data_IF_752077519254
#
_entry.id   IF_752077519254
#
_cell.length_a   1.000
_cell.length_b   1.000
_cell.length_c   1.000
_cell.angle_alpha   90.00
_cell.angle_beta   90.00
_cell.angle_gamma   90.00
#
_symmetry.space_group_name_H-M   'P 1'
#
loop_
_entity.id
_entity.type
_entity.pdbx_description
1 polymer ?
#
# COMPACT_ATOMS: atom_id res chain seq x y z
N UNK A 1 44.64 -13.84 -7.95
CA UNK A 1 44.00 -12.56 -7.17
C UNK A 1 42.86 -12.23 -8.34
N UNK A 2 41.46 -12.28 -7.70
CA UNK A 2 40.27 -11.71 -8.33
C UNK A 2 40.61 -9.88 -8.50
N UNK A 3 40.05 -9.54 -9.80
CA UNK A 3 40.19 -8.11 -9.77
C UNK A 3 39.36 -7.47 -9.05
N UNK A 4 39.77 -6.59 -8.22
CA UNK A 4 38.94 -5.45 -6.48
C UNK A 4 37.38 -5.12 -7.94
N UNK A 5 37.32 -5.06 -8.91
CA UNK A 5 36.00 -3.98 -10.10
C UNK A 5 35.19 -6.18 -9.62
N UNK A 6 35.25 -6.66 -9.94
CA UNK A 6 34.67 -8.08 -9.68
C UNK A 6 33.76 -8.43 -8.50
N UNK A 7 34.84 -7.85 -6.88
CA UNK A 7 34.26 -8.23 -6.02
C UNK A 7 33.22 -6.83 -5.66
N UNK A 8 33.57 -5.35 -6.58
CA UNK A 8 32.77 -3.99 -6.03
C UNK A 8 31.68 -4.67 -6.34
N UNK A 9 31.28 -4.97 -7.56
CA UNK A 9 29.73 -5.24 -8.78
C UNK A 9 28.87 -6.82 -7.84
N UNK A 10 29.77 -7.39 -7.13
CA UNK A 10 29.30 -8.50 -6.84
C UNK A 10 28.24 -8.01 -5.31
N UNK A 11 29.18 -7.20 -4.29
CA UNK A 11 28.47 -6.72 -3.47
C UNK A 11 27.68 -5.39 -3.70
N UNK A 12 27.17 -4.79 -4.51
CA UNK A 12 26.29 -3.68 -5.31
C UNK A 12 25.17 -4.45 -5.43
N UNK A 13 25.10 -6.08 -6.52
CA UNK A 13 24.67 -6.37 -6.41
C UNK A 13 23.58 -7.11 -5.56
N UNK A 14 24.16 -7.62 -4.51
CA UNK A 14 23.93 -8.65 -3.10
C UNK A 14 23.28 -7.05 -2.48
N UNK A 15 23.75 -5.77 -2.42
CA UNK A 15 22.90 -5.18 -1.51
C UNK A 15 21.58 -4.81 -2.35
N UNK A 16 21.83 -4.52 -3.77
CA UNK A 16 20.28 -4.38 -4.41
C UNK A 16 19.09 -4.97 -4.21
N UNK A 17 19.55 -6.26 -4.33
CA UNK A 17 18.60 -7.78 -3.91
C UNK A 17 18.52 -7.54 -2.67
N UNK A 18 19.04 -7.73 -1.60
CA UNK A 18 18.63 -7.69 -0.47
C UNK A 18 17.34 -6.34 -0.06
N UNK A 19 17.71 -4.96 -0.38
CA UNK A 19 17.22 -3.93 -0.99
C UNK A 19 15.73 -4.29 -1.09
N UNK A 20 15.70 -4.62 -2.14
CA UNK A 20 14.38 -4.66 -3.02
C UNK A 20 13.18 -5.44 -1.88
N UNK A 21 13.83 -6.85 -1.50
CA UNK A 21 13.02 -7.62 -0.35
C UNK A 21 12.62 -7.30 0.64
N UNK A 22 13.64 -5.72 1.00
CA UNK A 22 13.56 -5.03 2.25
C UNK A 22 11.61 -3.99 2.49
N UNK A 23 11.74 -3.74 1.16
CA UNK A 23 10.70 -3.02 0.31
C UNK A 23 9.27 -3.68 0.09
N UNK A 24 9.74 -5.07 -0.26
CA UNK A 24 8.37 -6.10 -0.39
C UNK A 24 7.87 -6.40 1.47
N UNK A 25 8.55 -6.57 1.93
CA UNK A 25 8.50 -7.12 3.51
C UNK A 25 7.69 -5.39 4.32
N UNK A 26 8.53 -4.83 3.90
CA UNK A 26 7.97 -3.47 4.29
C UNK A 26 6.36 -3.08 3.99
N UNK A 27 6.00 -3.05 2.53
CA UNK A 27 4.49 -3.19 2.31
C UNK A 27 3.94 -4.12 2.79
N UNK A 28 4.31 -5.09 2.73
CA UNK A 28 3.92 -6.22 3.68
C UNK A 28 3.15 -6.09 5.18
N UNK A 29 4.06 -5.70 5.70
CA UNK A 29 3.90 -5.10 7.00
C UNK A 29 2.74 -4.13 7.06
N UNK A 30 3.05 -3.05 6.62
CA UNK A 30 2.38 -1.75 6.27
C UNK A 30 0.69 -2.21 5.77
N UNK A 31 0.67 -3.05 4.79
CA UNK A 31 -0.70 -3.14 4.44
C UNK A 31 -1.12 -4.35 5.11
N UNK A 32 -0.90 -5.71 5.58
CA UNK A 32 -1.35 -6.07 6.82
C UNK A 32 -2.12 -5.19 8.22
N UNK A 33 -1.00 -4.16 8.61
CA UNK A 33 -1.33 -3.81 9.97
C UNK A 33 -2.98 -2.64 9.49
N UNK A 34 -3.14 -2.12 8.45
CA UNK A 34 -4.45 -1.88 7.82
C UNK A 34 -5.17 -2.97 7.44
N UNK A 35 -4.71 -3.78 7.12
CA UNK A 35 -5.81 -4.92 7.01
C UNK A 35 -6.33 -5.65 8.25
N UNK A 36 -5.97 -5.76 9.38
CA UNK A 36 -5.87 -6.01 11.04
C UNK A 36 -7.08 -4.93 11.65
N UNK A 37 -6.63 -3.45 11.03
CA UNK A 37 -7.39 -2.66 11.33
C UNK A 37 -8.83 -3.15 10.73
N UNK A 38 -8.86 -2.88 9.58
CA UNK A 38 -10.23 -3.27 9.20
C UNK A 38 -10.74 -4.73 9.61
N UNK A 39 -9.89 -5.44 9.52
CA UNK A 39 -10.80 -6.67 10.22
C UNK A 39 -11.09 -6.75 11.77
N UNK A 40 -10.69 -5.77 12.35
CA UNK A 40 -11.15 -5.44 13.91
C UNK A 40 -12.40 -4.71 13.63
N UNK A 41 -12.60 -3.70 12.87
CA UNK A 41 -13.61 -3.19 12.63
C UNK A 41 -14.99 -4.59 11.91
N UNK A 42 -14.58 -4.97 10.79
CA UNK A 42 -15.56 -6.46 10.81
C UNK A 42 -16.41 -7.27 11.90
N UNK A 43 -15.55 -7.65 13.15
CA UNK A 43 -15.74 -8.05 13.75
C UNK A 43 -16.43 -7.64 14.57
N UNK A 44 -16.80 -6.18 14.53
CA UNK A 44 -17.86 -5.11 15.49
C UNK A 44 -16.87 -4.62 16.28
N UNK A 45 -15.61 -4.49 16.22
CA UNK A 45 -14.80 -3.42 16.66
C UNK A 45 -15.08 -2.00 16.61
N UNK A 46 -15.23 -1.49 17.60
CA UNK A 46 -15.70 0.32 17.43
C UNK A 46 -14.48 1.75 17.73
N UNK A 47 -13.56 0.36 18.15
CA UNK A 47 -12.40 2.01 18.46
C UNK A 47 -11.64 2.38 17.51
N UNK A 48 -11.58 3.60 17.13
CA UNK A 48 -11.44 4.75 15.87
C UNK A 48 -12.29 4.81 14.99
N UNK A 49 -13.04 3.86 15.12
CA UNK A 49 -14.03 4.17 13.80
C UNK A 49 -14.90 5.73 13.80
N UNK A 50 -15.27 6.65 15.28
CA UNK A 50 -14.64 8.03 14.91
C UNK A 50 -14.23 8.57 14.31
N UNK A 51 -13.13 7.99 13.69
CA UNK A 51 -12.44 8.79 13.13
C UNK A 51 -12.47 8.75 11.64
N UNK A 52 -12.78 7.62 11.22
CA UNK A 52 -13.60 7.35 9.73
C UNK A 52 -14.47 8.11 9.66
N UNK A 53 -15.30 8.25 10.16
CA UNK A 53 -16.81 9.00 9.79
C UNK A 53 -17.40 8.41 8.66
N UNK A 54 -18.48 9.10 8.42
CA UNK A 54 -19.22 9.16 7.58
C UNK A 54 -20.25 8.05 7.56
N UNK A 55 -20.42 7.01 6.08
CA UNK A 55 -21.28 5.73 6.01
C UNK A 55 -20.55 4.68 6.65
N UNK A 56 -19.16 4.44 7.21
CA UNK A 56 -18.64 3.51 7.36
C UNK A 56 -18.65 3.49 8.68
N UNK A 57 -18.79 4.66 9.58
CA UNK A 57 -19.70 5.09 11.18
C UNK A 57 -20.34 4.78 11.72
N UNK A 58 -21.04 5.52 10.63
CA UNK A 58 -22.94 5.03 11.15
C UNK A 58 -22.83 3.30 10.46
N UNK A 59 -22.59 2.55 9.42
CA UNK A 59 -23.06 1.37 9.05
C UNK A 59 -21.89 0.25 9.92
N UNK A 60 -20.81 0.59 10.56
CA UNK A 60 -20.06 0.16 11.50
C UNK A 60 -21.34 0.05 12.55
N UNK A 61 -21.51 0.88 13.05
CA UNK A 61 -22.82 1.40 14.42
C UNK A 61 -23.73 0.49 14.70
N UNK A 62 -24.97 0.57 13.57
CA UNK A 62 -25.98 -0.15 12.86
C UNK A 62 -25.20 -1.65 12.66
N UNK A 63 -24.54 -2.06 12.62
CA UNK A 63 -23.93 -3.57 12.13
C UNK A 63 -24.65 -4.03 10.94
N UNK A 64 -25.24 -3.08 9.93
CA UNK A 64 -25.40 -2.92 8.64
C UNK A 64 -24.74 -4.22 8.30
N UNK A 65 -25.63 -5.84 7.48
CA UNK A 65 -25.10 -6.19 7.14
C UNK A 65 -24.24 -6.32 6.01
N UNK A 66 -24.74 -5.33 5.15
CA UNK A 66 -23.81 -4.96 3.56
C UNK A 66 -22.42 -4.36 4.17
N UNK A 67 -22.57 -3.17 5.30
CA UNK A 67 -21.53 -2.98 5.73
C UNK A 67 -19.85 -3.74 6.15
N UNK A 68 -20.62 -4.70 7.08
CA UNK A 68 -20.07 -6.00 7.42
C UNK A 68 -19.80 -6.62 6.40
N UNK A 69 -20.38 -6.75 4.88
CA UNK A 69 -19.83 -8.02 3.94
C UNK A 69 -18.83 -6.74 2.87
N UNK A 70 -19.17 -5.69 2.93
CA UNK A 70 -18.00 -4.84 2.50
C UNK A 70 -16.54 -4.49 3.02
N UNK A 71 -16.64 -4.57 4.62
CA UNK A 71 -15.55 -4.35 5.46
C UNK A 71 -14.90 -5.52 4.89
N UNK A 72 -15.89 -6.88 5.44
CA UNK A 72 -14.55 -7.98 4.71
C UNK A 72 -14.21 -8.30 3.63
N UNK A 73 -14.80 -7.58 2.58
CA UNK A 73 -14.52 -7.95 1.15
C UNK A 73 -12.92 -6.49 0.70
N UNK A 74 -13.15 -5.40 1.81
CA UNK A 74 -11.92 -4.84 2.11
C UNK A 74 -11.24 -5.87 2.60
N UNK A 75 -11.46 -6.10 3.73
CA UNK A 75 -10.05 -7.04 4.55
C UNK A 75 -9.31 -8.45 3.47
N UNK A 76 -10.24 -9.09 2.93
CA UNK A 76 -9.75 -10.25 1.69
C UNK A 76 -8.74 -8.97 0.87
N UNK A 77 -9.63 -7.81 -0.14
CA UNK A 77 -8.35 -7.56 -0.92
C UNK A 77 -7.39 -6.95 -0.22
N UNK A 78 -7.25 -6.43 0.87
CA UNK A 78 -6.07 -5.65 1.37
C UNK A 78 -5.02 -6.83 2.00
N UNK A 79 -5.28 -7.75 2.35
CA UNK A 79 -4.51 -9.24 2.63
C UNK A 79 -4.43 -9.72 1.41
N UNK A 80 -4.69 -9.81 0.09
CA UNK A 80 -4.53 -9.86 -1.20
C UNK A 80 -3.10 -8.92 -1.53
N UNK A 81 -3.75 -8.28 -1.44
CA UNK A 81 -3.04 -6.91 -2.11
C UNK A 81 -1.48 -6.90 -1.37
N UNK A 82 -1.68 -6.85 -0.02
CA UNK A 82 -0.23 -7.18 0.81
C UNK A 82 0.61 -8.49 0.77
N UNK A 83 0.05 -9.62 -0.15
CA UNK A 83 1.10 -10.47 -0.67
C UNK A 83 1.25 -10.65 -1.58
N UNK A 84 0.89 -10.03 -2.50
CA UNK A 84 0.77 -9.92 -4.02
C UNK A 84 2.25 -9.56 -4.46
N UNK A 85 2.66 -8.20 -3.91
CA UNK A 85 4.42 -8.29 -4.51
C UNK A 85 5.74 -9.21 -3.82
N UNK A 86 5.21 -9.95 -2.74
CA UNK A 86 6.06 -11.12 -2.47
C UNK A 86 6.12 -12.19 -3.08
N UNK A 87 4.49 -12.51 -3.72
CA UNK A 87 4.79 -13.61 -5.07
C UNK A 87 5.04 -13.05 -6.36
N UNK A 88 4.76 -11.53 -6.47
CA UNK A 88 6.15 -11.39 -7.59
C UNK A 88 7.38 -10.88 -7.67
N UNK A 89 7.87 -11.36 -6.45
CA UNK A 89 9.62 -11.40 -6.62
C UNK A 89 9.90 -12.89 -6.35
N UNK A 90 9.38 -13.87 -6.06
CA UNK A 90 9.77 -15.25 -5.69
C UNK A 90 9.87 -16.22 -6.78
N UNK A 91 8.90 -16.22 -8.11
CA UNK A 91 8.69 -16.85 -9.31
C UNK A 91 8.69 -16.11 -10.55
N UNK A 92 10.07 -16.38 -11.40
CA UNK A 92 10.53 -15.89 -12.88
C UNK A 92 9.80 -17.00 -13.24
N UNK A 93 9.51 -16.56 -14.43
CA UNK A 93 9.49 -17.23 -16.07
C UNK A 93 8.01 -18.57 -16.28
N UNK A 94 6.77 -17.92 -15.50
CA UNK A 94 5.58 -18.17 -16.13
C UNK A 94 4.36 -16.71 -16.65
N UNK A 95 3.40 -16.91 -17.45
CA UNK A 95 2.52 -16.53 -17.96
C UNK A 95 1.82 -15.83 -16.45
N UNK A 96 1.90 -16.81 -15.70
CA UNK A 96 1.14 -16.33 -14.48
C UNK A 96 1.76 -15.11 -13.72
N UNK A 97 3.05 -15.40 -13.60
CA UNK A 97 3.86 -14.15 -12.68
C UNK A 97 3.90 -12.59 -13.85
N UNK A 98 3.72 -12.79 -15.07
CA UNK A 98 3.51 -11.83 -15.53
C UNK A 98 2.01 -10.92 -15.45
N UNK A 99 1.06 -11.83 -15.07
CA UNK A 99 -0.28 -11.39 -14.50
C UNK A 99 0.19 -10.74 -13.53
N UNK A 100 0.53 -11.41 -12.22
CA UNK A 100 0.90 -11.04 -10.92
C UNK A 100 1.58 -9.46 -11.03
N UNK A 101 3.05 -9.86 -11.86
CA UNK A 101 3.52 -8.31 -12.09
C UNK A 101 2.67 -7.17 -12.49
N UNK A 102 1.88 -7.71 -13.25
CA UNK A 102 0.82 -6.72 -13.65
C UNK A 102 -0.10 -6.05 -12.49
N UNK A 103 -0.69 -6.82 -12.05
CA UNK A 103 -1.06 -6.72 -11.51
C UNK A 103 -0.61 -5.47 -10.07
N UNK A 104 0.70 -6.32 -9.60
CA UNK A 104 1.28 -5.48 -8.52
C UNK A 104 1.76 -3.99 -9.08
N UNK A 105 2.19 -3.84 -10.11
CA UNK A 105 2.13 -2.65 -10.91
C UNK A 105 1.08 -1.53 -10.76
N UNK A 106 -0.30 -1.99 -11.18
CA UNK A 106 -1.81 -1.61 -10.88
C UNK A 106 -1.60 -0.88 -9.80
N UNK A 107 -1.33 -1.57 -8.51
CA UNK A 107 -1.22 -1.38 -6.94
C UNK A 107 -0.35 -0.06 -7.18
N UNK A 108 1.16 -0.57 -7.24
CA UNK A 108 1.89 0.91 -7.27
C UNK A 108 1.71 1.93 -7.57
N UNK A 109 0.56 1.95 -8.99
CA UNK A 109 0.03 3.10 -9.33
C UNK A 109 -0.90 3.71 -8.98
N UNK A 110 -1.81 2.95 -8.58
CA UNK A 110 -3.42 3.07 -7.91
C UNK A 110 -3.15 3.55 -6.42
N UNK A 111 -2.57 2.82 -5.31
CA UNK A 111 -2.45 3.24 -4.25
C UNK A 111 -1.73 4.80 -3.93
N UNK A 112 -0.57 5.01 -4.25
CA UNK A 112 -0.25 5.90 -4.25
C UNK A 112 -0.99 7.19 -4.97
N UNK A 113 -1.64 7.08 -6.14
CA UNK A 113 -2.56 8.44 -6.46
C UNK A 113 -3.75 8.39 -5.82
N UNK A 114 -4.45 7.18 -5.36
CA UNK A 114 -5.71 7.32 -4.67
C UNK A 114 -5.59 7.93 -3.14
N UNK A 115 -3.92 7.48 -2.46
CA UNK A 115 -3.97 8.24 -1.51
C UNK A 115 -3.37 9.48 -1.19
N UNK A 116 -2.65 10.15 -2.12
CA UNK A 116 -2.37 11.45 -2.35
C UNK A 116 -3.60 12.21 -2.82
N UNK A 117 -4.54 11.52 -3.80
CA UNK A 117 -5.76 12.67 -4.58
C UNK A 117 -6.20 12.96 -2.97
N UNK A 118 -6.54 11.56 -2.20
CA UNK A 118 -7.89 11.30 -1.27
C UNK A 118 -7.49 12.86 0.40
N UNK A 119 -5.45 12.43 0.28
CA UNK A 119 -4.88 13.52 1.23
C UNK A 119 -5.03 14.32 0.98
N UNK A 120 -4.67 14.89 -0.46
CA UNK A 120 -4.43 16.27 -1.42
C UNK A 120 -5.51 17.19 -1.08
N UNK A 121 -6.78 17.18 -1.00
CA UNK A 121 -8.37 17.14 -0.65
C UNK A 121 -8.64 17.55 0.15
N UNK A 122 -8.40 16.59 1.14
CA UNK A 122 -8.50 16.84 2.91
C UNK A 122 -7.51 17.85 3.54
N UNK A 123 -6.60 17.82 2.56
CA UNK A 123 -5.27 18.79 3.49
C UNK A 123 -6.06 20.00 2.75
N UNK A 124 -6.17 20.54 1.54
CA UNK A 124 -6.61 21.64 0.73
C UNK A 124 -8.18 21.80 1.72
N UNK A 125 -8.80 21.03 2.31
CA UNK A 125 -10.11 21.60 3.17
C UNK A 125 -9.75 22.15 4.25
N UNK A 126 -8.67 21.60 5.03
CA UNK A 126 -7.56 22.17 6.02
C UNK A 126 -7.40 23.15 6.18
N UNK A 127 -6.77 23.76 4.80
CA UNK A 127 -5.96 24.76 4.80
C UNK A 127 -7.00 25.96 4.21
N UNK A 128 -8.15 25.78 3.98
CA UNK A 128 -9.62 26.55 3.99
C UNK A 128 -9.42 27.09 2.26
N UNK A 129 -8.60 26.27 1.76
CA UNK A 129 -8.54 26.06 0.13
C UNK A 129 -9.88 25.89 -0.65
N UNK A 130 -10.32 24.74 -0.03
CA UNK A 130 -11.70 24.27 -0.11
C UNK A 130 -12.28 24.45 0.87
N UNK A 131 -14.00 25.36 0.47
CA UNK A 131 -14.69 25.15 1.63
C UNK A 131 -15.41 24.04 2.42
N UNK A 132 -15.16 23.53 3.71
CA UNK A 132 -15.57 22.27 3.95
C UNK A 132 -17.05 22.35 4.44
N UNK A 133 -17.95 21.45 3.88
CA UNK A 133 -19.45 20.87 3.84
C UNK A 133 -19.87 21.56 5.37
N UNK A 134 -21.00 22.40 5.77
CA UNK A 134 -21.52 22.48 6.97
C UNK A 134 -21.67 21.23 7.82
N UNK A 135 -21.55 20.04 7.54
CA UNK A 135 -21.64 19.10 8.20
C UNK A 135 -20.70 18.47 8.30
N UNK A 136 -19.23 18.72 7.91
CA UNK A 136 -18.24 18.00 7.64
C UNK A 136 -17.43 17.66 9.36
N UNK A 137 -17.48 16.57 9.69
CA UNK A 137 -16.45 16.10 10.81
C UNK A 137 -15.12 16.41 10.68
N UNK A 138 -14.90 17.65 11.15
CA UNK A 138 -13.36 17.85 11.05
C UNK A 138 -12.61 17.11 11.89
N UNK A 139 -12.95 16.55 12.78
CA UNK A 139 -11.98 15.22 13.92
C UNK A 139 -11.75 14.36 12.63
N UNK A 140 -12.84 13.68 11.71
CA UNK A 140 -12.45 13.08 10.50
C UNK A 140 -11.74 12.90 9.20
N UNK A 141 -11.86 14.33 9.36
CA UNK A 141 -10.76 15.45 8.42
C UNK A 141 -10.06 14.99 8.65
N UNK A 142 -9.47 15.22 10.02
CA UNK A 142 -7.96 15.33 10.48
C UNK A 142 -7.68 13.82 10.47
N UNK A 143 -8.15 13.03 10.78
CA UNK A 143 -7.68 11.96 10.66
C UNK A 143 -7.22 10.89 9.32
N UNK A 144 -8.28 11.45 8.53
CA UNK A 144 -8.24 11.24 6.70
C UNK A 144 -6.90 12.35 6.16
N UNK A 145 -6.31 13.24 6.85
CA UNK A 145 -5.45 13.88 6.49
C UNK A 145 -3.68 13.34 6.37
N UNK A 146 -4.19 12.95 8.28
CA UNK A 146 -2.79 12.17 8.65
C UNK A 146 -2.50 10.50 8.81
N UNK A 147 -3.41 10.15 8.79
CA UNK A 147 -3.44 8.84 8.79
C UNK A 147 -3.89 8.08 7.95
N UNK A 148 -5.48 7.94 7.84
CA UNK A 148 -6.16 6.95 6.81
C UNK A 148 -5.71 6.86 5.40
N UNK A 149 -5.40 8.14 4.95
CA UNK A 149 -5.29 8.35 3.54
C UNK A 149 -3.85 8.14 3.35
N UNK A 150 -2.90 9.03 4.07
CA UNK A 150 -1.96 8.67 4.15
C UNK A 150 -1.00 7.50 3.68
N UNK A 151 -1.99 6.61 4.81
CA UNK A 151 -1.52 5.07 4.50
C UNK A 151 -1.48 4.39 3.36
N UNK A 152 -2.40 4.77 2.46
CA UNK A 152 -2.43 4.13 0.87
C UNK A 152 -1.04 4.69 0.31
N UNK A 153 -1.16 5.74 0.52
CA UNK A 153 0.08 6.47 -0.21
C UNK A 153 1.49 6.06 0.01
N UNK A 154 1.76 5.83 1.82
CA UNK A 154 3.15 4.65 2.10
C UNK A 154 3.07 3.04 1.52
N UNK A 155 2.01 2.59 1.70
CA UNK A 155 2.15 1.44 1.08
C UNK A 155 2.06 1.44 -0.34
N UNK A 156 1.46 2.04 -1.05
CA UNK A 156 1.84 2.20 -2.52
C UNK A 156 3.26 2.62 -3.02
N UNK A 157 4.07 3.36 -2.40
CA UNK A 157 5.06 3.75 -2.88
C UNK A 157 6.24 3.16 -2.18
N UNK A 158 5.70 1.80 -1.07
CA UNK A 158 7.03 0.68 -0.77
C UNK A 158 6.81 -0.05 -1.74
N UNK A 159 5.33 -0.48 -2.61
CA UNK A 159 5.11 -1.27 -3.82
C UNK A 159 6.23 -1.09 -5.02
N UNK A 160 5.77 0.15 -5.26
CA UNK A 160 7.05 1.18 -6.35
C UNK A 160 8.24 0.89 -6.38
N UNK A 161 8.70 1.08 -4.89
CA UNK A 161 10.02 1.09 -4.54
C UNK A 161 10.36 -0.43 -5.21
N UNK A 162 10.31 -1.21 -4.66
CA UNK A 162 10.03 -2.84 -4.59
C UNK A 162 10.46 -3.25 -5.81
N UNK A 163 9.28 -2.38 -6.85
CA UNK A 163 9.48 -3.17 -8.34
C UNK A 163 10.59 -1.79 -9.37
N UNK A 164 10.54 -1.03 -8.64
CA UNK A 164 11.80 0.19 -9.49
C UNK A 164 13.64 -0.92 -9.24
N UNK A 165 13.17 -0.69 -7.64
CA UNK A 165 14.81 -1.61 -7.43
C UNK A 165 14.97 -3.02 -8.36
N UNK A 166 13.91 -4.11 -8.17
CA UNK A 166 13.62 -5.23 -9.25
C UNK A 166 14.22 -4.88 -10.60
N UNK A 167 13.40 -3.60 -11.24
CA UNK A 167 13.65 -3.38 -12.66
C UNK A 167 15.16 -3.21 -12.81
N UNK A 168 15.88 -2.79 -12.54
CA UNK A 168 17.51 -2.03 -12.27
C UNK A 168 18.07 -3.08 -11.98
N UNK A 169 18.00 -4.15 -11.36
CA UNK A 169 18.78 -5.39 -11.78
C UNK A 169 18.99 -6.03 -12.90
N UNK A 170 17.60 -6.47 -13.52
CA UNK A 170 17.77 -7.08 -14.93
C UNK A 170 18.23 -6.34 -15.76
N UNK A 171 18.25 -5.14 -16.05
CA UNK A 171 18.98 -4.37 -16.80
C UNK A 171 20.57 -4.32 -16.96
N UNK A 172 20.92 -4.64 -15.16
CA UNK A 172 22.44 -4.54 -15.33
C UNK A 172 22.87 -6.12 -15.67
N UNK A 173 22.09 -7.03 -15.55
CA UNK A 173 22.24 -8.18 -15.99
C UNK A 173 22.68 -7.94 -17.28
N UNK A 174 21.59 -7.36 -18.30
CA UNK A 174 21.53 -7.70 -19.68
C UNK A 174 22.88 -6.90 -20.11
N UNK A 175 23.51 -5.89 -19.88
CA UNK A 175 24.56 -4.85 -20.09
C UNK A 175 25.61 -5.71 -19.92
N UNK A 176 25.58 -6.64 -19.05
CA UNK A 176 27.11 -7.53 -18.23
C UNK A 176 27.52 -8.57 -19.47
N UNK A 177 26.51 -9.04 -20.58
CA UNK A 177 26.56 -10.37 -21.68
C UNK A 177 26.75 -9.72 -22.51
#
# INVERSE_FOLDING_TARGET
MVPIAARQDSATALERGSSGLRFVQAAMVVGLLFAAVSLYWSVGGTVLLDTVGGALERGGRTHSVGTILLAWAAVFLKVNASVLPLLAVRRAGSRWHRLVRGVVWVEAVVLPLYGLALTGVVILIQVGVIPAAPSADHRALAWHAFLWDPWFLMWGLLVAAALLHMRGQVETEHAAV
#
